data_IF_789194883349
#
_entry.id   IF_789194883349
#
_cell.length_a   1.000
_cell.length_b   1.000
_cell.length_c   1.000
_cell.angle_alpha   90.00
_cell.angle_beta   90.00
_cell.angle_gamma   90.00
#
_symmetry.space_group_name_H-M   'P 1'
#
loop_
_entity.id
_entity.type
_entity.pdbx_description
1 polymer ?
#
# COMPACT_ATOMS: atom_id res chain seq x y z
N UNK A 1 13.46 -1.17 11.16
CA UNK A 1 12.19 -2.11 10.06
C UNK A 1 13.30 -3.00 9.30
N UNK A 2 12.29 -4.41 8.90
CA UNK A 2 12.77 -4.91 7.84
C UNK A 2 12.12 -4.45 6.38
N UNK A 3 12.66 -4.49 5.41
CA UNK A 3 12.07 -4.20 4.09
C UNK A 3 11.11 -5.00 3.73
N UNK A 4 9.89 -4.81 3.18
CA UNK A 4 8.69 -5.66 3.09
C UNK A 4 8.50 -5.42 1.55
N UNK A 5 7.26 -6.22 1.12
CA UNK A 5 6.67 -6.03 -0.47
C UNK A 5 5.79 -6.94 -0.46
N UNK A 6 4.94 -6.65 -1.28
CA UNK A 6 3.82 -6.90 -2.00
C UNK A 6 3.88 -8.21 -2.82
N UNK A 7 3.63 -9.79 -2.71
CA UNK A 7 3.38 -11.04 -2.92
C UNK A 7 1.82 -11.41 -3.26
N UNK A 8 1.63 -11.82 -4.43
CA UNK A 8 0.16 -12.33 -4.26
C UNK A 8 0.48 -13.85 -4.37
N UNK A 9 -0.71 -14.12 -3.42
CA UNK A 9 -0.59 -15.63 -3.53
C UNK A 9 -2.18 -15.93 -3.65
N UNK A 10 -2.22 -16.74 -4.48
CA UNK A 10 -4.18 -17.35 -5.01
C UNK A 10 -4.88 -16.05 -4.97
N UNK A 11 -4.32 -14.82 -5.87
CA UNK A 11 -5.00 -13.86 -6.09
C UNK A 11 -5.23 -13.10 -4.68
N UNK A 12 -4.34 -13.18 -3.87
CA UNK A 12 -4.75 -12.46 -2.34
C UNK A 12 -3.74 -11.75 -2.35
N UNK A 13 -3.38 -10.37 -1.71
CA UNK A 13 -2.15 -9.86 -1.51
C UNK A 13 -1.66 -10.24 -0.36
N UNK A 14 -0.36 -10.45 0.22
CA UNK A 14 0.45 -10.56 1.31
C UNK A 14 1.73 -9.47 1.47
N UNK A 15 1.69 -8.67 2.50
CA UNK A 15 2.79 -8.38 2.56
C UNK A 15 3.47 -9.17 3.24
N UNK A 16 4.82 -9.29 3.17
CA UNK A 16 6.10 -10.18 3.37
C UNK A 16 7.22 -9.39 3.42
N UNK A 17 7.57 -9.89 4.64
CA UNK A 17 9.42 -9.22 4.65
C UNK A 17 10.64 -9.80 4.12
N UNK A 18 11.62 -9.40 4.42
CA UNK A 18 12.64 -10.14 4.05
C UNK A 18 13.45 -11.28 4.57
N UNK A 19 12.55 -11.61 5.24
CA UNK A 19 12.74 -12.86 6.56
C UNK A 19 11.55 -13.69 6.21
N UNK A 20 10.43 -13.38 5.58
CA UNK A 20 9.51 -14.22 5.36
C UNK A 20 8.31 -14.22 6.15
N UNK A 21 8.14 -13.01 7.19
CA UNK A 21 7.50 -13.17 7.86
C UNK A 21 6.11 -12.04 7.49
N UNK A 22 4.85 -12.55 7.85
CA UNK A 22 3.52 -11.97 6.93
C UNK A 22 2.91 -11.00 7.81
N UNK A 23 3.20 -9.88 6.91
CA UNK A 23 3.02 -8.32 8.08
C UNK A 23 1.62 -7.62 7.15
N UNK A 24 0.71 -8.76 6.69
CA UNK A 24 -0.28 -8.10 5.56
C UNK A 24 -1.43 -7.68 6.81
N UNK A 25 -1.63 -8.42 8.24
CA UNK A 25 -2.72 -7.70 8.57
C UNK A 25 -2.10 -6.31 9.50
N UNK A 26 -1.17 -6.27 9.76
CA UNK A 26 -0.66 -5.08 10.56
C UNK A 26 -0.63 -3.58 9.74
N UNK A 27 -0.04 -4.20 8.39
CA UNK A 27 -0.01 -3.37 7.04
C UNK A 27 -2.14 -2.72 6.82
N UNK A 28 -2.99 -3.98 6.68
CA UNK A 28 -4.11 -3.91 6.32
C UNK A 28 -4.54 -2.63 7.97
N UNK A 29 -4.45 -3.06 9.18
CA UNK A 29 -4.53 -2.30 10.15
C UNK A 29 -4.41 -1.13 10.15
N UNK A 30 -3.15 -0.73 9.81
CA UNK A 30 -2.60 0.74 9.14
C UNK A 30 -3.31 1.46 8.66
N UNK A 31 -3.73 0.78 7.25
CA UNK A 31 -4.31 1.58 6.42
C UNK A 31 -5.98 1.41 7.00
N UNK A 32 -6.83 0.98 7.45
CA UNK A 32 -7.75 1.33 7.58
C UNK A 32 -7.84 2.32 8.71
N UNK A 33 -6.69 2.27 9.94
CA UNK A 33 -6.78 3.63 11.05
C UNK A 33 -6.38 4.83 9.95
N UNK A 34 -5.81 4.98 8.96
CA UNK A 34 -5.37 6.12 8.16
C UNK A 34 -6.72 6.83 7.36
N UNK A 35 -7.36 5.59 6.95
CA UNK A 35 -8.66 5.74 6.39
C UNK A 35 -9.71 6.81 7.12
N UNK A 36 -10.19 6.03 8.36
CA UNK A 36 -10.66 6.06 8.84
C UNK A 36 -10.57 7.74 9.53
N UNK A 37 -9.04 7.93 9.75
CA UNK A 37 -8.59 9.25 10.27
C UNK A 37 -9.11 10.36 9.09
N UNK A 38 -8.76 10.06 8.31
CA UNK A 38 -8.90 11.02 7.11
C UNK A 38 -10.45 11.44 6.67
N UNK A 39 -11.06 10.43 7.01
CA UNK A 39 -12.10 10.55 7.06
C UNK A 39 -13.18 11.68 7.79
N UNK A 40 -12.46 11.56 9.33
CA UNK A 40 -12.39 11.93 10.21
C UNK A 40 -12.45 13.91 10.16
N UNK A 41 -11.44 14.14 9.55
CA UNK A 41 -10.44 15.35 9.00
C UNK A 41 -11.03 15.55 7.98
N UNK A 42 -11.93 15.19 7.48
CA UNK A 42 -12.26 15.51 6.00
C UNK A 42 -11.11 15.54 5.10
N UNK A 43 -9.88 14.56 5.28
CA UNK A 43 -9.32 14.75 3.81
C UNK A 43 -9.57 14.09 2.76
N UNK A 44 -8.89 14.27 1.96
CA UNK A 44 -9.49 13.58 0.35
C UNK A 44 -8.40 13.72 -0.82
N UNK A 45 -6.76 13.81 0.08
CA UNK A 45 -5.86 13.95 -0.61
C UNK A 45 -4.60 13.07 0.22
N UNK A 46 -3.64 12.34 -0.43
CA UNK A 46 -2.71 11.56 0.33
C UNK A 46 -1.22 12.10 -0.28
N UNK A 47 -0.36 12.36 0.19
CA UNK A 47 1.31 12.18 -0.48
C UNK A 47 1.87 11.06 -0.27
N UNK A 48 1.95 10.47 -1.51
CA UNK A 48 1.93 8.82 -0.91
C UNK A 48 3.51 8.20 -1.25
N UNK A 49 4.52 7.54 -0.47
CA UNK A 49 5.69 7.11 -1.12
C UNK A 49 5.79 6.48 -2.62
N UNK A 50 6.51 6.49 -3.39
CA UNK A 50 6.27 5.37 -4.43
C UNK A 50 6.45 3.87 -3.94
N UNK A 51 6.34 2.61 -4.54
CA UNK A 51 6.23 1.80 -4.67
C UNK A 51 5.78 1.05 -3.49
N UNK A 52 5.96 1.65 -2.52
CA UNK A 52 5.68 0.99 -0.76
C UNK A 52 4.76 0.43 -1.11
N UNK A 53 4.66 -0.98 0.17
CA UNK A 53 3.64 -1.66 -0.03
C UNK A 53 2.25 -1.51 0.81
N UNK A 54 2.45 -0.17 1.14
CA UNK A 54 1.05 0.56 1.29
C UNK A 54 1.13 1.77 0.71
N UNK A 55 1.68 2.26 -0.28
CA UNK A 55 1.13 3.37 -0.71
C UNK A 55 1.35 3.16 -2.27
N UNK A 56 2.06 2.32 -3.07
CA UNK A 56 2.42 2.30 -4.19
C UNK A 56 1.28 2.37 -5.30
N UNK A 57 1.29 3.26 -6.05
CA UNK A 57 0.30 3.62 -7.24
C UNK A 57 0.58 3.00 -8.37
N UNK A 58 0.49 2.14 -8.63
CA UNK A 58 0.37 1.50 -10.62
C UNK A 58 1.83 0.44 -10.77
N UNK A 59 2.68 1.11 -9.37
CA UNK A 59 3.84 -0.24 -9.60
C UNK A 59 4.68 -0.50 -8.28
N UNK A 60 4.35 -1.71 -7.97
CA UNK A 60 4.83 -1.68 -6.15
C UNK A 60 5.76 -3.31 -6.87
N UNK A 61 6.92 -3.30 -5.87
CA UNK A 61 7.54 -4.12 -5.83
C UNK A 61 7.50 -5.19 -5.85
N UNK A 62 8.40 -6.93 -6.99
CA UNK A 62 7.95 -8.41 -7.28
C UNK A 62 7.41 -8.96 -5.91
N UNK A 63 8.02 -8.62 -4.59
CA UNK A 63 7.13 -9.92 -3.48
C UNK A 63 8.53 -10.38 -3.92
N UNK A 64 9.90 -10.58 -4.40
CA UNK A 64 10.68 -11.42 -4.24
C UNK A 64 12.29 -10.72 -3.92
N UNK A 65 11.98 -9.76 -3.91
CA UNK A 65 13.55 -8.92 -3.15
C UNK A 65 14.42 -8.70 -3.97
N UNK A 66 14.23 -8.55 -5.32
CA UNK A 66 15.04 -8.75 -6.54
C UNK A 66 15.21 -7.68 -7.23
N UNK A 67 14.61 -6.56 -6.50
CA UNK A 67 14.40 -5.07 -7.42
C UNK A 67 13.71 -4.65 -8.23
N UNK A 68 12.81 -5.55 -8.90
CA UNK A 68 12.56 -5.32 -10.17
C UNK A 68 10.78 -5.07 -9.73
N UNK A 69 10.14 -4.16 -10.42
CA UNK A 69 8.74 -4.20 -10.74
C UNK A 69 7.64 -4.93 -11.55
N UNK A 70 6.50 -4.60 -10.73
CA UNK A 70 5.10 -5.53 -11.21
C UNK A 70 4.06 -4.22 -11.18
N UNK A 71 3.41 -4.49 -12.22
CA UNK A 71 1.86 -3.57 -12.08
C UNK A 71 1.29 -4.01 -10.59
N UNK A 72 0.87 -2.63 -9.93
CA UNK A 72 -0.16 -3.16 -8.67
C UNK A 72 0.07 -2.36 -8.08
N UNK A 73 -0.95 -1.89 -6.59
CA UNK A 73 -1.01 -0.77 -5.61
C UNK A 73 -0.97 -1.46 -4.54
N UNK A 74 0.23 -0.24 -3.73
CA UNK A 74 0.05 -0.88 -2.29
C UNK A 74 -1.30 -1.04 -1.64
N UNK A 75 -1.33 -1.29 -0.02
CA UNK A 75 -2.46 -1.75 0.30
C UNK A 75 -3.18 -0.64 0.97
N UNK A 76 -3.23 0.25 1.63
CA UNK A 76 -3.49 1.87 1.60
C UNK A 76 -4.31 2.05 0.65
N UNK A 77 -4.05 2.04 -0.63
CA UNK A 77 -4.22 2.78 -2.49
C UNK A 77 -5.70 1.40 -2.30
N UNK A 78 -5.41 0.22 -2.55
CA UNK A 78 -5.97 -0.83 -2.78
C UNK A 78 -7.89 -0.53 -1.71
N UNK A 79 -7.26 -0.46 -0.37
CA UNK A 79 -8.59 0.22 0.60
C UNK A 79 -9.36 1.30 -0.07
N UNK A 80 -8.49 2.40 -0.27
CA UNK A 80 -9.16 3.47 -0.72
C UNK A 80 -10.31 3.44 -1.75
N UNK A 81 -9.95 2.41 -3.02
CA UNK A 81 -10.20 1.80 -4.31
C UNK A 81 -11.92 1.30 -3.79
N UNK A 82 -11.48 0.67 -2.89
CA UNK A 82 -12.18 -0.13 -2.70
C UNK A 82 -13.93 0.40 -1.69
N UNK A 83 -13.28 1.73 -0.92
CA UNK A 83 -14.29 2.42 -0.12
C UNK A 83 -15.13 3.57 -1.08
N UNK A 84 -15.89 2.96 -1.58
CA UNK A 84 -16.42 4.10 -2.97
C UNK A 84 -16.91 5.30 -2.41
N UNK A 85 -16.89 5.42 -0.89
CA UNK A 85 -17.19 6.81 -0.21
C UNK A 85 -16.07 7.85 0.25
N UNK A 86 -14.99 7.56 -0.17
CA UNK A 86 -13.60 8.31 -0.04
C UNK A 86 -12.97 8.47 -1.56
N UNK A 87 -13.26 9.39 -1.49
CA UNK A 87 -12.63 10.37 -3.22
C UNK A 87 -11.54 10.50 -2.41
N UNK A 88 -10.60 9.39 -3.07
CA UNK A 88 -8.86 10.04 -2.83
C UNK A 88 -8.32 9.89 -4.01
N UNK A 89 -7.11 11.30 -4.11
CA UNK A 89 -6.43 11.67 -4.97
C UNK A 89 -4.76 11.54 -4.52
N UNK A 90 -4.71 10.21 -4.93
CA UNK A 90 -2.55 9.71 -4.54
C UNK A 90 -1.95 11.16 -5.49
N UNK A 91 -1.03 11.42 -4.77
CA UNK A 91 -0.12 12.23 -5.51
C UNK A 91 1.23 11.53 -4.95
N UNK A 92 2.49 10.95 -5.70
CA UNK A 92 3.33 10.86 -5.65
C UNK A 92 4.44 11.66 -5.31
N UNK A 93 5.10 11.70 -3.70
CA UNK A 93 5.63 12.66 -2.71
C UNK A 93 7.13 12.71 -3.50
N UNK A 94 7.38 14.39 -4.24
CA UNK A 94 8.38 14.21 -4.20
C UNK A 94 8.64 13.95 -5.50
N UNK A 95 10.34 14.06 -5.76
CA UNK A 95 10.90 13.36 -6.85
C UNK A 95 12.04 12.29 -6.68
N UNK A 96 11.69 11.15 -7.84
CA UNK A 96 12.93 10.27 -7.54
C UNK A 96 13.42 10.20 -8.81
#
# INVERSE_FOLDING_TARGET
>A
RNPAEIRIIDGIQHVIDNKGNDLTKQFEKGAKEVIEFAKQLGVKSFILQPRSPSCGIGKIYSGNFDGKLVTGNGILVELCKNNGRLVCKFRIYGRF
#
